data_IF_692366554730
#
_entry.id   IF_692366554730
#
_cell.length_a   1.000
_cell.length_b   1.000
_cell.length_c   1.000
_cell.angle_alpha   90.00
_cell.angle_beta   90.00
_cell.angle_gamma   90.00
#
_symmetry.space_group_name_H-M   'P 1'
#
loop_
_entity.id
_entity.type
_entity.pdbx_description
1 polymer ?
#
# COMPACT_ATOMS: atom_id res chain seq x y z
N UNK A 1 -59.17 13.14 -51.77
CA UNK A 1 -58.33 14.43 -51.70
C UNK A 1 -57.55 14.58 -50.62
N UNK A 2 -56.66 15.09 -50.96
CA UNK A 2 -55.96 16.23 -51.18
C UNK A 2 -54.98 15.95 -49.62
N UNK A 3 -53.92 15.59 -49.94
CA UNK A 3 -52.24 16.37 -50.57
C UNK A 3 -51.45 16.75 -49.08
N UNK A 4 -50.26 16.89 -49.63
CA UNK A 4 -49.10 17.49 -48.40
C UNK A 4 -49.26 16.96 -46.89
N UNK A 5 -47.92 17.51 -46.05
CA UNK A 5 -46.50 17.62 -46.64
C UNK A 5 -45.81 17.77 -45.10
N UNK A 6 -44.61 17.27 -44.68
CA UNK A 6 -43.02 16.66 -45.66
C UNK A 6 -42.30 16.15 -44.60
N UNK A 7 -41.50 14.88 -44.73
CA UNK A 7 -40.70 15.13 -43.72
C UNK A 7 -39.19 16.25 -44.06
N UNK A 8 -38.57 16.16 -42.62
CA UNK A 8 -37.78 17.08 -42.66
C UNK A 8 -35.86 16.81 -42.14
N UNK A 9 -35.46 15.99 -42.68
CA UNK A 9 -34.40 15.31 -42.00
C UNK A 9 -33.14 16.69 -42.07
N UNK A 10 -32.97 17.17 -41.09
CA UNK A 10 -31.36 17.73 -40.58
C UNK A 10 -30.24 17.14 -40.99
N UNK A 11 -29.82 17.68 -42.22
CA UNK A 11 -28.52 17.33 -42.76
C UNK A 11 -27.41 17.14 -41.88
N UNK A 12 -26.94 16.23 -42.00
CA UNK A 12 -25.02 16.12 -41.55
C UNK A 12 -24.30 16.82 -42.77
N UNK A 13 -23.46 18.08 -41.40
CA UNK A 13 -22.20 18.77 -42.28
C UNK A 13 -21.33 18.34 -42.23
N UNK A 14 -20.58 17.97 -42.53
CA UNK A 14 -18.99 17.35 -42.23
C UNK A 14 -18.21 18.94 -42.94
N UNK A 15 -17.58 19.49 -41.91
CA UNK A 15 -16.18 20.59 -42.72
C UNK A 15 -14.98 20.67 -41.53
N UNK A 16 -14.18 19.78 -42.50
CA UNK A 16 -12.80 19.62 -42.73
C UNK A 16 -12.14 20.87 -42.98
N UNK A 17 -11.36 21.57 -41.79
CA UNK A 17 -10.76 22.56 -41.79
C UNK A 17 -9.08 22.28 -41.81
N UNK A 18 -8.39 22.07 -42.03
CA UNK A 18 -7.26 21.68 -42.23
C UNK A 18 -6.36 22.81 -42.05
N UNK A 19 -5.61 23.40 -41.24
CA UNK A 19 -4.32 24.29 -40.82
C UNK A 19 -3.17 24.01 -40.68
N UNK A 20 -2.30 23.90 -41.48
CA UNK A 20 -0.41 23.40 -41.49
C UNK A 20 -0.36 24.79 -40.49
N UNK A 21 0.32 24.10 -39.36
CA UNK A 21 1.27 24.79 -38.62
C UNK A 21 2.54 23.87 -37.93
N UNK A 22 3.74 23.48 -38.72
CA UNK A 22 4.98 23.36 -38.05
C UNK A 22 5.93 23.86 -37.37
N UNK A 23 6.58 22.83 -36.71
CA UNK A 23 7.31 22.88 -35.43
C UNK A 23 8.36 23.91 -35.24
N UNK A 24 8.39 24.80 -34.13
CA UNK A 24 9.32 25.94 -33.56
C UNK A 24 9.95 24.61 -32.26
N UNK A 25 11.12 23.94 -32.48
CA UNK A 25 11.50 22.85 -31.52
C UNK A 25 13.14 24.26 -30.78
N UNK A 26 12.33 24.96 -29.73
CA UNK A 26 13.50 25.57 -28.86
C UNK A 26 14.68 24.14 -28.09
N UNK A 27 15.99 23.87 -29.02
CA UNK A 27 16.79 23.04 -28.17
C UNK A 27 17.46 24.19 -26.63
N UNK A 28 17.19 23.63 -25.22
CA UNK A 28 17.51 24.45 -24.40
C UNK A 28 18.89 23.35 -24.47
N UNK A 29 20.26 24.05 -24.47
CA UNK A 29 21.29 23.33 -24.02
C UNK A 29 21.69 23.60 -23.07
N UNK A 30 21.81 22.98 -21.78
CA UNK A 30 22.02 22.50 -20.22
C UNK A 30 23.32 22.35 -20.35
N UNK A 31 24.43 23.29 -20.11
CA UNK A 31 25.89 23.30 -20.02
C UNK A 31 26.11 22.99 -18.21
N UNK A 32 26.34 21.54 -17.72
CA UNK A 32 26.68 21.50 -16.58
C UNK A 32 27.82 21.83 -16.28
N UNK A 33 28.01 22.45 -15.35
CA UNK A 33 29.25 23.42 -14.86
C UNK A 33 29.65 22.85 -14.02
N UNK A 34 30.47 21.69 -13.95
CA UNK A 34 30.99 20.66 -12.37
C UNK A 34 32.48 21.50 -12.28
N UNK A 35 31.93 23.01 -10.93
CA UNK A 35 32.79 23.72 -10.13
C UNK A 35 33.13 22.60 -8.70
N UNK A 36 34.14 22.29 -8.35
CA UNK A 36 34.47 21.86 -6.91
C UNK A 36 33.77 22.80 -5.99
N UNK A 37 32.54 22.03 -5.07
CA UNK A 37 31.88 22.76 -4.20
C UNK A 37 32.57 22.81 -2.96
N UNK A 38 33.07 24.24 -2.57
CA UNK A 38 33.68 24.81 -1.11
C UNK A 38 32.80 24.41 -0.45
N UNK A 39 33.15 23.71 0.55
CA UNK A 39 32.28 23.03 1.86
C UNK A 39 31.40 24.42 2.15
N UNK A 40 30.33 23.89 2.42
CA UNK A 40 29.29 24.71 3.27
C UNK A 40 28.29 23.58 3.93
N UNK A 41 28.61 24.17 5.41
CA UNK A 41 27.84 23.24 6.23
C UNK A 41 26.26 23.65 6.09
N UNK A 42 25.94 22.80 6.01
CA UNK A 42 24.46 22.68 5.78
C UNK A 42 23.32 22.59 6.90
N UNK A 43 22.29 23.56 7.21
CA UNK A 43 21.78 23.81 8.49
C UNK A 43 20.81 23.51 8.76
N UNK A 44 20.39 22.44 9.42
CA UNK A 44 19.17 21.38 9.52
C UNK A 44 17.78 21.75 9.30
N UNK A 45 17.64 20.60 8.74
CA UNK A 45 16.18 20.49 7.90
C UNK A 45 15.02 19.77 8.98
N UNK A 46 14.39 21.01 9.50
CA UNK A 46 13.24 20.15 10.51
C UNK A 46 12.39 20.06 9.95
N UNK A 47 11.77 17.87 9.81
CA UNK A 47 11.10 17.67 8.80
C UNK A 47 10.31 16.71 9.63
N UNK A 48 9.14 15.84 9.66
CA UNK A 48 8.75 14.83 10.39
C UNK A 48 8.99 13.72 9.42
N UNK A 49 10.25 13.09 9.89
CA UNK A 49 10.61 12.01 10.65
C UNK A 49 11.98 11.19 9.89
N UNK A 50 12.60 10.92 10.88
CA UNK A 50 13.88 10.14 11.39
C UNK A 50 14.99 9.89 10.22
N UNK A 51 15.27 10.47 9.52
CA UNK A 51 16.99 10.82 8.81
C UNK A 51 17.69 10.99 9.74
N UNK A 52 18.78 10.45 10.04
CA UNK A 52 19.86 10.50 10.90
C UNK A 52 21.04 9.90 9.61
N UNK A 53 21.76 11.21 9.17
CA UNK A 53 23.28 10.90 8.55
C UNK A 53 24.36 10.44 9.65
N UNK A 54 24.40 9.39 10.10
CA UNK A 54 25.91 8.93 11.05
C UNK A 54 26.99 9.13 10.31
N UNK A 55 27.85 9.92 10.33
CA UNK A 55 28.78 9.72 9.61
C UNK A 55 30.01 8.57 10.23
N UNK A 56 30.44 7.27 9.65
CA UNK A 56 31.13 6.66 10.10
C UNK A 56 32.83 6.76 10.65
N UNK A 57 33.06 7.14 11.36
CA UNK A 57 34.51 7.48 11.63
C UNK A 57 35.55 6.17 11.02
N UNK A 58 36.74 6.83 9.97
CA UNK A 58 37.54 5.67 9.30
C UNK A 58 37.90 5.06 10.39
N UNK A 59 38.00 3.94 10.42
CA UNK A 59 39.03 2.96 11.30
C UNK A 59 40.29 2.50 10.44
N UNK A 60 41.40 3.00 10.70
CA UNK A 60 42.52 2.37 9.70
C UNK A 60 42.91 0.72 10.58
N UNK A 61 42.74 0.44 8.93
CA UNK A 61 43.12 -1.41 9.13
C UNK A 61 44.56 -1.52 8.91
N UNK A 62 45.42 -1.17 9.79
CA UNK A 62 46.76 -1.53 10.28
C UNK A 62 46.82 -3.38 9.81
N UNK A 63 46.53 -3.51 8.27
CA UNK A 63 47.29 -5.05 8.20
C UNK A 63 48.69 -5.19 8.14
N UNK A 64 49.30 -6.07 9.32
CA UNK A 64 50.21 -6.47 9.62
C UNK A 64 50.82 -7.72 8.69
N UNK A 65 51.17 -7.98 7.01
CA UNK A 65 51.64 -8.73 6.40
C UNK A 65 53.17 -9.24 7.10
N UNK A 66 53.42 -10.97 7.65
CA UNK A 66 54.67 -11.20 7.85
C UNK A 66 56.00 -11.31 6.59
N UNK A 67 56.63 -10.24 6.22
CA UNK A 67 57.84 -11.08 5.51
C UNK A 67 58.15 -10.11 4.19
N UNK A 68 58.37 -8.85 4.26
CA UNK A 68 59.21 -7.75 3.29
C UNK A 68 59.93 -6.54 4.25
N UNK A 69 61.30 -6.48 3.87
CA UNK A 69 61.94 -5.59 4.58
C UNK A 69 62.38 -4.85 3.13
N UNK A 70 60.85 -4.23 2.65
CA UNK A 70 60.90 -2.69 2.15
C UNK A 70 59.31 -1.89 2.29
N UNK A 71 59.34 -0.70 3.42
CA UNK A 71 58.58 0.28 3.15
C UNK A 71 58.35 1.43 2.09
N UNK A 72 57.80 0.39 1.27
CA UNK A 72 56.99 1.51 0.09
C UNK A 72 55.66 1.53 1.08
N UNK A 73 55.33 2.59 1.41
CA UNK A 73 54.14 3.18 1.29
C UNK A 73 52.97 3.33 0.74
N UNK A 74 51.97 1.74 0.19
CA UNK A 74 51.05 2.42 -0.35
C UNK A 74 50.04 3.03 0.05
N UNK A 75 49.65 4.30 -0.16
CA UNK A 75 48.30 5.13 0.44
C UNK A 75 47.01 4.10 0.53
N UNK A 76 46.91 4.03 1.45
CA UNK A 76 45.69 2.95 1.53
C UNK A 76 44.23 3.71 1.42
N UNK A 77 44.48 3.68 0.15
CA UNK A 77 43.24 4.29 -0.97
C UNK A 77 41.30 3.40 -0.37
N UNK A 78 41.23 4.74 -0.28
CA UNK A 78 39.89 4.79 1.56
C UNK A 78 38.71 3.44 0.70
N UNK A 79 38.79 2.71 1.14
CA UNK A 79 37.55 1.77 0.65
C UNK A 79 36.38 2.44 1.20
N UNK A 80 36.00 3.91 0.44
CA UNK A 80 34.65 4.22 1.08
C UNK A 80 33.66 3.02 1.38
N UNK A 81 33.56 3.12 3.12
CA UNK A 81 32.85 2.49 3.87
C UNK A 81 31.11 2.22 3.22
N UNK A 82 31.00 0.75 2.54
CA UNK A 82 29.95 1.14 1.40
C UNK A 82 28.53 0.94 2.67
N UNK A 83 28.28 2.53 2.65
CA UNK A 83 26.74 3.14 3.29
C UNK A 83 25.55 1.95 3.48
N UNK A 84 25.63 0.82 4.31
CA UNK A 84 24.34 -0.04 4.31
C UNK A 84 23.16 0.69 5.14
N UNK A 85 22.16 0.99 4.02
CA UNK A 85 21.49 1.89 3.98
C UNK A 85 20.46 0.30 4.61
N UNK A 86 20.24 0.26 5.95
CA UNK A 86 19.31 -0.58 6.53
C UNK A 86 18.16 0.43 6.30
N UNK A 87 17.16 -0.61 5.31
CA UNK A 87 15.79 0.08 5.47
C UNK A 87 14.91 -0.49 6.98
N UNK A 88 14.90 0.79 7.68
CA UNK A 88 14.35 -0.27 9.03
C UNK A 88 12.59 -0.63 8.84
N UNK A 89 12.55 -1.32 7.92
CA UNK A 89 11.12 -2.10 8.20
C UNK A 89 10.11 -2.18 9.45
N UNK A 90 11.07 -1.66 11.12
CA UNK A 90 9.88 -1.69 11.93
C UNK A 90 8.98 -0.97 11.46
N UNK A 91 9.75 0.44 11.39
CA UNK A 91 8.80 1.92 10.62
C UNK A 91 7.79 1.24 10.10
N UNK A 92 7.54 -0.14 9.17
CA UNK A 92 6.51 -0.61 8.19
C UNK A 92 5.46 -1.99 8.49
N UNK A 93 6.36 -2.21 10.20
CA UNK A 93 5.33 -3.46 10.64
C UNK A 93 4.43 -2.79 11.29
N UNK A 94 3.27 -4.03 11.27
CA UNK A 94 1.99 -3.64 11.38
C UNK A 94 1.87 -4.35 12.86
N UNK A 95 1.61 -3.43 13.88
CA UNK A 95 1.41 -4.16 15.32
C UNK A 95 0.48 -5.43 15.28
N UNK A 96 -0.47 -5.87 15.89
CA UNK A 96 -1.02 -6.92 16.69
C UNK A 96 -2.69 -5.56 16.83
N UNK A 97 -3.46 -5.69 16.18
CA UNK A 97 -4.79 -5.39 16.27
C UNK A 97 -5.76 -5.42 17.37
N UNK A 98 -7.14 -5.33 17.21
CA UNK A 98 -7.78 -5.20 18.13
C UNK A 98 -8.39 -6.74 17.61
N UNK A 99 -8.20 -7.71 17.16
CA UNK A 99 -9.00 -8.90 16.81
C UNK A 99 -8.13 -10.42 17.21
N UNK A 100 -8.62 -10.98 17.59
CA UNK A 100 -8.11 -12.16 18.18
C UNK A 100 -7.41 -12.88 17.14
N UNK A 101 -6.38 -13.10 17.32
CA UNK A 101 -5.15 -13.51 16.32
C UNK A 101 -5.08 -15.00 16.37
N UNK A 102 -5.67 -15.72 17.30
CA UNK A 102 -5.78 -16.94 17.36
C UNK A 102 -6.14 -17.99 16.87
N UNK A 103 -5.56 -18.82 16.33
CA UNK A 103 -5.62 -19.25 14.59
C UNK A 103 -6.52 -18.73 13.42
N UNK A 104 -6.31 -17.34 13.09
CA UNK A 104 -6.12 -17.08 12.43
C UNK A 104 -5.10 -17.44 11.36
N UNK A 105 -5.59 -16.95 9.90
CA UNK A 105 -4.72 -17.64 8.64
C UNK A 105 -3.60 -16.36 8.27
N UNK A 106 -2.73 -16.34 8.13
CA UNK A 106 -1.42 -14.91 7.88
C UNK A 106 -2.31 -14.09 7.03
N UNK A 107 -2.71 -14.47 6.12
CA UNK A 107 -3.65 -13.04 5.42
C UNK A 107 -4.76 -12.77 5.58
N UNK A 108 -5.59 -13.32 6.79
CA UNK A 108 -6.26 -13.01 7.99
C UNK A 108 -5.55 -12.11 8.43
N UNK A 109 -4.57 -12.37 9.28
CA UNK A 109 -4.08 -11.29 10.38
C UNK A 109 -3.54 -10.37 9.95
N UNK A 110 -2.76 -10.37 8.30
CA UNK A 110 -2.79 -9.28 7.45
C UNK A 110 -3.46 -7.99 7.77
N UNK A 111 -4.92 -8.61 7.06
CA UNK A 111 -6.38 -7.56 7.15
C UNK A 111 -6.81 -7.53 7.95
N UNK A 112 -6.41 -7.99 9.41
CA UNK A 112 -7.25 -7.51 10.35
C UNK A 112 -6.43 -6.34 11.30
N UNK A 113 -5.04 -6.32 11.43
CA UNK A 113 -4.05 -5.38 11.44
C UNK A 113 -4.09 -4.48 10.67
N UNK A 114 -4.37 -4.63 9.47
CA UNK A 114 -4.12 -3.55 8.70
C UNK A 114 -5.24 -2.76 8.62
N UNK A 115 -6.64 -3.08 8.91
CA UNK A 115 -7.65 -2.53 9.46
C UNK A 115 -7.55 -1.75 10.47
N UNK A 116 -7.06 -2.70 11.99
CA UNK A 116 -7.18 -1.77 13.27
C UNK A 116 -5.60 -0.50 12.83
N UNK A 117 -4.55 -0.40 12.25
CA UNK A 117 -3.85 0.66 11.87
C UNK A 117 -4.30 1.37 11.07
N UNK A 118 -5.68 1.46 10.38
CA UNK A 118 -6.23 2.62 9.24
C UNK A 118 -7.46 2.98 9.96
N UNK A 119 -8.12 2.19 10.47
CA UNK A 119 -9.87 2.94 11.23
C UNK A 119 -9.76 2.41 12.30
N UNK A 120 -9.26 3.77 13.11
CA UNK A 120 -8.65 3.28 14.96
C UNK A 120 -10.28 3.20 15.80
N UNK A 121 -11.33 3.76 14.63
CA UNK A 121 -13.22 3.98 15.03
C UNK A 121 -12.83 2.50 15.47
N UNK A 122 -12.90 1.39 15.07
CA UNK A 122 -12.83 -0.13 14.72
C UNK A 122 -12.23 -0.46 16.04
N UNK A 123 -13.17 -0.78 16.95
CA UNK A 123 -12.50 -1.08 18.60
C UNK A 123 -12.63 -2.44 19.15
N UNK A 124 -13.30 -3.87 18.12
CA UNK A 124 -13.64 -4.64 17.72
C UNK A 124 -13.96 -5.86 16.77
N UNK A 125 -12.98 -6.82 16.32
CA UNK A 125 -12.90 -7.67 14.83
C UNK A 125 -13.05 -8.73 15.81
N UNK A 126 -14.01 -9.58 15.44
CA UNK A 126 -14.33 -11.14 16.05
C UNK A 126 -13.57 -11.93 14.76
N UNK A 127 -13.48 -12.83 14.82
CA UNK A 127 -12.35 -13.82 14.67
C UNK A 127 -12.68 -15.33 13.94
N UNK A 128 -12.18 -16.48 15.07
CA UNK A 128 -12.39 -17.97 14.76
C UNK A 128 -13.01 -17.74 15.88
N UNK A 129 -14.31 -18.92 15.44
CA UNK A 129 -15.68 -19.39 16.16
C UNK A 129 -16.13 -20.44 15.46
N UNK A 130 -16.93 -21.18 16.28
CA UNK A 130 -17.49 -22.33 16.05
C UNK A 130 -19.26 -21.32 14.82
N UNK A 131 -18.88 -21.88 13.52
CA UNK A 131 -19.52 -21.65 13.09
C UNK A 131 -20.63 -23.03 11.90
N UNK A 132 -20.75 -22.38 10.73
CA UNK A 132 -21.93 -24.06 10.48
C UNK A 132 -21.26 -23.64 8.75
N UNK A 133 -20.58 -22.49 8.26
CA UNK A 133 -19.65 -22.52 7.36
C UNK A 133 -18.22 -22.49 7.96
N UNK A 134 -17.12 -22.91 6.97
CA UNK A 134 -15.81 -22.98 6.99
C UNK A 134 -15.13 -21.98 7.69
N UNK A 135 -15.89 -20.62 7.21
CA UNK A 135 -15.00 -19.30 7.53
C UNK A 135 -14.22 -18.79 8.55
N UNK A 136 -15.33 -19.05 9.65
CA UNK A 136 -14.76 -18.82 10.91
C UNK A 136 -13.97 -20.04 11.39
N UNK A 137 -14.49 -20.96 11.39
CA UNK A 137 -13.62 -22.16 11.87
C UNK A 137 -12.01 -22.45 11.41
N UNK A 138 -11.94 -21.90 10.64
CA UNK A 138 -10.51 -22.34 9.86
C UNK A 138 -9.83 -21.31 9.73
N UNK A 139 -10.09 -20.14 10.33
CA UNK A 139 -9.34 -19.04 10.37
C UNK A 139 -9.18 -17.68 9.22
N UNK A 140 -9.77 -17.98 8.37
CA UNK A 140 -10.52 -17.30 6.70
C UNK A 140 -11.15 -16.04 6.80
N UNK A 141 -11.91 -16.00 8.06
CA UNK A 141 -12.78 -14.84 8.38
C UNK A 141 -12.56 -14.06 8.95
N UNK A 142 -13.11 -12.77 9.26
CA UNK A 142 -13.30 -11.68 9.90
C UNK A 142 -14.59 -10.71 10.00
N UNK A 143 -15.04 -10.90 11.30
CA UNK A 143 -16.10 -10.33 11.56
C UNK A 143 -15.69 -8.33 11.69
N UNK A 144 -15.68 -7.64 11.28
CA UNK A 144 -15.12 -6.21 11.66
C UNK A 144 -16.68 -5.59 12.25
N UNK A 145 -16.61 -4.96 13.20
CA UNK A 145 -17.91 -4.38 14.22
C UNK A 145 -17.68 -2.66 13.55
N UNK A 146 -18.53 -2.52 12.85
CA UNK A 146 -19.12 -0.92 12.89
C UNK A 146 -19.66 -0.30 13.83
N UNK A 147 -19.20 0.62 14.95
CA UNK A 147 -19.79 1.84 15.51
C UNK A 147 -20.82 2.34 14.67
N UNK A 148 -21.89 2.02 15.25
CA UNK A 148 -23.31 2.83 15.17
C UNK A 148 -23.77 2.76 13.60
N UNK A 149 -23.89 1.26 13.16
CA UNK A 149 -24.15 1.30 11.73
C UNK A 149 -24.93 1.01 10.98
N UNK A 150 -26.11 2.19 11.69
CA UNK A 150 -27.17 2.51 11.09
C UNK A 150 -27.41 3.78 10.88
N UNK A 151 -26.48 4.76 11.23
CA UNK A 151 -25.75 5.65 10.68
C UNK A 151 -25.20 6.18 9.60
N UNK A 152 -25.00 7.68 8.78
CA UNK A 152 -24.98 8.05 7.72
C UNK A 152 -23.18 7.85 8.02
N UNK A 153 -22.71 8.09 9.47
CA UNK A 153 -21.06 7.60 8.82
C UNK A 153 -20.56 6.24 9.37
N UNK A 154 -21.27 5.24 10.38
CA UNK A 154 -21.20 4.20 10.65
C UNK A 154 -21.49 3.29 8.98
N UNK A 155 -22.27 3.53 8.04
CA UNK A 155 -22.50 3.43 6.85
C UNK A 155 -21.72 3.29 5.53
N UNK A 156 -20.98 5.02 5.92
CA UNK A 156 -19.54 5.69 5.15
C UNK A 156 -18.58 4.51 5.39
N UNK A 157 -18.16 4.23 6.90
CA UNK A 157 -17.11 3.85 7.74
C UNK A 157 -16.73 2.42 6.86
N UNK A 158 -18.57 1.79 7.12
CA UNK A 158 -18.10 0.06 6.64
C UNK A 158 -17.97 0.12 5.08
N UNK A 159 -18.78 1.06 3.68
CA UNK A 159 -18.05 1.50 2.85
C UNK A 159 -16.72 2.13 2.62
N UNK A 160 -15.92 2.46 3.26
CA UNK A 160 -14.44 2.70 2.68
C UNK A 160 -13.90 1.54 3.29
N UNK A 161 -14.16 0.34 4.46
CA UNK A 161 -13.54 -0.93 4.64
C UNK A 161 -13.50 -1.72 3.73
N UNK A 162 -14.69 -2.09 3.14
CA UNK A 162 -15.36 -2.71 1.78
C UNK A 162 -14.56 -2.07 0.92
N UNK A 163 -14.72 -1.00 0.60
CA UNK A 163 -13.47 -0.33 -0.35
C UNK A 163 -11.83 -0.66 -0.46
N UNK A 164 -11.13 -0.42 1.01
CA UNK A 164 -10.22 -0.56 0.96
C UNK A 164 -9.66 -1.91 0.92
N UNK A 165 -10.64 -2.97 1.24
CA UNK A 165 -10.13 -4.56 1.56
C UNK A 165 -10.11 -4.78 -0.04
N UNK A 166 -11.15 -4.33 -1.01
CA UNK A 166 -11.32 -5.07 -2.06
C UNK A 166 -10.14 -4.08 -3.14
N UNK A 167 -9.64 -2.62 -2.76
CA UNK A 167 -8.25 -2.30 -3.62
C UNK A 167 -7.09 -2.71 -3.37
N UNK A 168 -7.13 -3.56 -2.32
CA UNK A 168 -5.92 -4.15 -1.50
C UNK A 168 -6.25 -5.42 -1.78
N UNK A 169 -7.18 -5.76 -2.74
CA UNK A 169 -7.55 -7.62 -2.51
C UNK A 169 -6.54 -8.77 -3.45
N UNK A 170 -5.83 -8.10 -3.97
CA UNK A 170 -4.32 -9.31 -4.12
C UNK A 170 -3.32 -9.42 -3.48
N UNK A 171 -3.12 -8.61 -2.55
CA UNK A 171 -2.09 -8.31 -1.59
C UNK A 171 -2.76 -9.01 -0.17
N UNK A 172 -3.73 -9.11 -0.31
CA UNK A 172 -4.99 -9.93 1.02
C UNK A 172 -5.32 -10.95 1.11
N UNK A 173 -5.23 -11.50 -0.23
CA UNK A 173 -5.98 -12.33 -0.96
C UNK A 173 -7.71 -12.47 -0.87
N UNK A 174 -8.08 -11.70 -0.94
CA UNK A 174 -10.00 -11.57 -0.61
C UNK A 174 -10.46 -12.37 -1.58
N UNK A 175 -10.99 -13.30 -0.98
CA UNK A 175 -12.07 -14.23 -1.63
C UNK A 175 -13.51 -13.35 -1.90
N UNK A 176 -13.69 -12.73 -0.87
CA UNK A 176 -15.45 -11.59 -0.57
C UNK A 176 -15.10 -10.81 0.69
N UNK A 177 -16.19 -9.76 0.22
CA UNK A 177 -16.67 -9.16 1.75
C UNK A 177 -18.21 -9.22 1.69
N UNK A 178 -18.57 -8.81 2.58
CA UNK A 178 -20.20 -9.07 2.87
C UNK A 178 -20.05 -7.68 3.55
N UNK A 179 -21.50 -6.66 3.27
CA UNK A 179 -21.65 -5.75 3.85
C UNK A 179 -23.43 -5.31 3.16
N UNK A 180 -24.55 -5.07 4.17
CA UNK A 180 -25.34 -4.50 4.21
C UNK A 180 -26.04 -5.24 3.28
N UNK A 181 -25.94 -6.75 3.12
CA UNK A 181 -27.01 -7.45 1.74
C UNK A 181 -26.06 -7.62 0.55
N UNK A 182 -24.81 -7.03 0.31
CA UNK A 182 -24.42 -7.39 -0.71
C UNK A 182 -23.07 -7.97 -0.41
N UNK A 183 -22.40 -8.94 -1.65
CA UNK A 183 -21.33 -9.58 -1.50
C UNK A 183 -20.40 -8.23 -2.65
N UNK A 184 -19.34 -8.39 -2.44
CA UNK A 184 -18.30 -7.80 -2.59
C UNK A 184 -16.63 -8.63 -3.08
N UNK A 185 -16.85 -9.12 -4.76
CA UNK A 185 -15.72 -9.91 -4.70
C UNK A 185 -14.79 -8.60 -5.79
N UNK A 186 -13.34 -9.34 -6.04
CA UNK A 186 -12.32 -8.71 -6.57
C UNK A 186 -13.02 -8.58 -8.01
N UNK A 187 -13.80 -9.70 -8.53
CA UNK A 187 -14.50 -8.85 -10.07
C UNK A 187 -15.85 -8.61 -9.93
N UNK A 188 -16.28 -7.82 -8.66
CA UNK A 188 -17.25 -6.81 -8.61
C UNK A 188 -18.14 -7.60 -7.36
N UNK A 189 -19.40 -6.56 -7.38
CA UNK A 189 -20.70 -6.58 -6.33
C UNK A 189 -21.73 -7.28 -6.56
N UNK A 190 -22.25 -7.37 -5.93
CA UNK A 190 -23.79 -8.20 -6.13
C UNK A 190 -24.42 -8.49 -4.56
N UNK A 191 -25.93 -8.06 -5.00
CA UNK A 191 -26.59 -8.11 -4.31
C UNK A 191 -27.11 -9.95 -3.82
N UNK A 192 -27.02 -10.18 -2.61
CA UNK A 192 -27.21 -11.33 -2.35
C UNK A 192 -28.58 -11.19 -1.18
N UNK A 193 -28.95 -10.46 -0.28
CA UNK A 193 -29.79 -10.46 0.79
C UNK A 193 -28.74 -11.17 1.81
N UNK A 194 -27.87 -11.29 2.10
CA UNK A 194 -27.11 -11.93 3.59
C UNK A 194 -27.22 -11.14 4.43
N UNK A 195 -28.56 -10.35 4.93
CA UNK A 195 -27.67 -9.55 6.16
C UNK A 195 -26.27 -8.49 5.93
N UNK A 196 -25.64 -9.21 7.38
CA UNK A 196 -24.70 -8.29 7.36
C UNK A 196 -24.88 -6.29 7.61
N UNK A 197 -25.33 -5.75 8.61
CA UNK A 197 -26.16 -4.28 8.85
C UNK A 197 -25.01 -4.01 9.86
N UNK A 198 -24.27 -4.53 10.24
CA UNK A 198 -23.46 -4.17 12.06
C UNK A 198 -22.37 -4.50 11.88
N UNK A 199 -21.56 -4.98 10.84
CA UNK A 199 -19.93 -6.07 10.14
C UNK A 199 -19.68 -5.43 9.47
N UNK A 200 -19.19 -5.63 9.08
CA UNK A 200 -18.45 -5.74 7.55
C UNK A 200 -17.62 -7.20 7.83
N UNK A 201 -18.11 -8.33 7.42
CA UNK A 201 -17.64 -9.68 6.93
C UNK A 201 -16.31 -9.90 5.54
N UNK A 202 -15.50 -10.41 6.18
CA UNK A 202 -14.68 -10.39 5.52
C UNK A 202 -13.87 -11.95 5.24
N UNK A 203 -13.91 -13.03 4.37
CA UNK A 203 -13.32 -13.98 3.70
C UNK A 203 -12.21 -13.79 3.06
N UNK A 204 -11.04 -14.30 3.54
CA UNK A 204 -9.70 -14.09 2.69
C UNK A 204 -9.26 -15.75 1.70
N UNK A 205 -8.52 -15.90 1.16
CA UNK A 205 -7.75 -16.94 0.25
C UNK A 205 -7.13 -17.89 1.25
N UNK A 206 -6.76 -17.25 2.75
CA UNK A 206 -6.07 -17.98 3.97
C UNK A 206 -4.72 -17.79 3.34
N UNK A 207 -3.70 -18.33 3.83
CA UNK A 207 -2.17 -18.21 3.59
C UNK A 207 -1.17 -19.51 4.73
N UNK A 208 -1.95 -20.45 4.86
CA UNK A 208 -1.84 -21.49 6.23
C UNK A 208 -1.39 -20.72 7.57
N UNK A 209 -1.58 -21.49 8.68
CA UNK A 209 -1.66 -20.92 9.91
C UNK A 209 -0.45 -20.56 10.22
N UNK A 210 0.49 -19.12 10.86
CA UNK A 210 1.86 -18.63 11.26
C UNK A 210 2.40 -19.74 11.96
N UNK A 211 3.61 -19.64 11.81
CA UNK A 211 5.06 -20.48 12.27
C UNK A 211 5.38 -19.28 13.54
N UNK A 212 5.14 -18.08 13.50
CA UNK A 212 5.76 -17.10 14.25
C UNK A 212 6.85 -16.20 14.17
N UNK A 213 7.30 -16.42 12.55
CA UNK A 213 8.35 -15.78 12.31
C UNK A 213 7.79 -14.73 11.19
N UNK A 214 6.10 -14.52 10.94
CA UNK A 214 5.41 -13.49 9.99
C UNK A 214 5.68 -12.23 10.08
N UNK A 215 6.15 -11.78 9.50
CA UNK A 215 6.17 -10.09 9.33
C UNK A 215 5.40 -9.30 9.00
N UNK A 216 4.44 -8.65 9.46
CA UNK A 216 3.32 -8.57 8.52
C UNK A 216 3.62 -6.71 8.29
N UNK A 217 3.65 -6.33 7.05
CA UNK A 217 3.99 -5.40 6.43
C UNK A 217 2.52 -4.38 6.11
N UNK A 218 2.51 -2.94 6.10
CA UNK A 218 2.04 -1.98 5.63
C UNK A 218 2.09 -1.63 4.67
#
# INVERSE_FOLDING_TARGET
MGRHALVRERRRSSVLLTALAAPAAVFFAVTADVGPHADRGVDQVDGPCCLEIVAAAPTPLTVKMPGSEAAMGWDGGQFATASRWRVDTRSRALAPGVAPEQGLQVKTILVARSISALFPEIQEIGGVRADALRWHPNGLALDVMIPDPGSADGIALGNQIVSYVLMNAARFGIQDAIWRGAYYTPDGARASGAGHYDHVHITTTGGGYPTGEEIYLR
#
